data_IF_848294736740
#
_entry.id   IF_848294736740
#
_cell.length_a   1.000
_cell.length_b   1.000
_cell.length_c   1.000
_cell.angle_alpha   90.00
_cell.angle_beta   90.00
_cell.angle_gamma   90.00
#
_symmetry.space_group_name_H-M   'P 1'
#
loop_
_entity.id
_entity.type
_entity.pdbx_description
1 polymer ?
#
# COMPACT_ATOMS: atom_id res chain seq x y z
N UNK A 1 9.05 -56.91 22.36
CA UNK A 1 8.69 -56.30 20.91
C UNK A 1 7.59 -55.03 21.19
N UNK A 2 6.49 -55.57 21.89
CA UNK A 2 5.07 -54.71 21.93
C UNK A 2 5.34 -53.30 22.62
N UNK A 3 6.47 -52.65 23.00
CA UNK A 3 6.88 -51.34 23.97
C UNK A 3 7.37 -50.44 22.61
N UNK A 4 7.77 -50.41 21.74
CA UNK A 4 8.25 -50.01 21.08
C UNK A 4 7.42 -49.78 20.21
N UNK A 5 6.12 -50.75 19.44
CA UNK A 5 4.88 -50.64 18.71
C UNK A 5 3.68 -49.47 19.79
N UNK A 6 3.80 -49.65 20.93
CA UNK A 6 2.53 -48.85 21.60
C UNK A 6 3.04 -47.24 21.82
N UNK A 7 4.85 -47.04 21.87
CA UNK A 7 5.78 -45.49 22.38
C UNK A 7 5.35 -44.94 20.66
N UNK A 8 5.02 -45.74 19.97
CA UNK A 8 5.37 -45.25 18.32
C UNK A 8 4.25 -45.18 17.91
N UNK A 9 2.72 -45.70 18.06
CA UNK A 9 1.89 -45.68 18.01
C UNK A 9 1.08 -44.16 18.91
N UNK A 10 1.35 -44.07 20.16
CA UNK A 10 1.33 -42.46 20.59
C UNK A 10 1.97 -41.74 20.37
N UNK A 11 3.32 -41.62 19.95
CA UNK A 11 3.99 -40.51 18.84
C UNK A 11 3.38 -40.18 17.25
N UNK A 12 2.76 -41.10 16.72
CA UNK A 12 1.92 -41.07 15.45
C UNK A 12 0.69 -40.81 15.58
N UNK A 13 -0.05 -41.11 16.82
CA UNK A 13 -1.46 -40.12 17.45
C UNK A 13 -1.29 -38.95 17.84
N UNK A 14 -0.09 -38.71 18.73
CA UNK A 14 0.37 -36.87 19.22
C UNK A 14 0.47 -36.17 18.13
N UNK A 15 1.47 -36.94 16.88
CA UNK A 15 1.37 -35.63 15.44
C UNK A 15 -0.03 -36.03 14.94
N UNK A 16 -0.58 -36.81 14.72
CA UNK A 16 -2.07 -36.53 13.63
C UNK A 16 -3.01 -35.78 14.32
N UNK A 17 -3.14 -35.51 15.52
CA UNK A 17 -4.30 -35.08 16.60
C UNK A 17 -3.75 -33.61 17.03
N UNK A 18 -2.40 -33.46 16.80
CA UNK A 18 -1.89 -31.99 17.42
C UNK A 18 -1.09 -31.45 16.40
N UNK A 19 -0.15 -32.15 15.41
CA UNK A 19 0.79 -30.77 14.86
C UNK A 19 -0.32 -30.91 13.62
N UNK A 20 -1.02 -31.62 12.89
CA UNK A 20 -1.63 -31.60 11.94
C UNK A 20 -2.90 -30.60 11.88
N UNK A 21 -3.76 -30.55 13.08
CA UNK A 21 -4.90 -29.17 12.96
C UNK A 21 -3.87 -28.68 13.81
N UNK A 22 -2.70 -28.03 14.78
CA UNK A 22 -2.22 -26.59 14.86
C UNK A 22 -1.54 -26.26 13.43
N UNK A 23 -1.03 -27.21 12.45
CA UNK A 23 -0.61 -26.43 11.19
C UNK A 23 -1.51 -26.11 10.38
N UNK A 24 -2.79 -26.98 10.31
CA UNK A 24 -3.86 -26.23 9.73
C UNK A 24 -4.57 -25.51 9.94
N UNK A 25 -4.80 -24.72 11.43
CA UNK A 25 -5.61 -23.79 12.27
C UNK A 25 -4.47 -22.53 11.89
N UNK A 26 -2.97 -22.60 11.95
CA UNK A 26 -2.24 -21.97 11.76
C UNK A 26 -2.26 -21.21 10.17
N UNK A 27 -2.24 -22.67 9.20
CA UNK A 27 -2.05 -21.60 7.60
C UNK A 27 -3.92 -21.14 7.53
N UNK A 28 -4.84 -21.67 7.98
CA UNK A 28 -6.33 -21.11 7.77
C UNK A 28 -6.03 -19.49 8.63
N UNK A 29 -5.95 -18.75 9.57
CA UNK A 29 -5.42 -18.03 10.43
C UNK A 29 -4.68 -16.71 9.22
N UNK A 30 -3.46 -17.45 9.13
CA UNK A 30 -2.27 -16.17 8.15
C UNK A 30 -3.59 -16.52 6.67
N UNK A 31 -4.24 -17.09 6.07
CA UNK A 31 -5.01 -16.86 4.82
C UNK A 31 -6.43 -15.67 5.19
N UNK A 32 -6.58 -15.69 6.52
CA UNK A 32 -7.83 -15.24 6.70
C UNK A 32 -6.88 -13.16 6.88
N UNK A 33 -6.18 -13.03 7.43
CA UNK A 33 -5.50 -12.16 8.07
C UNK A 33 -4.86 -11.35 6.67
N UNK A 34 -5.06 -12.65 5.67
CA UNK A 34 -3.85 -11.65 4.30
C UNK A 34 -5.59 -11.29 3.61
N UNK A 35 -6.28 -11.79 3.42
CA UNK A 35 -8.02 -12.04 3.12
C UNK A 35 -8.56 -9.93 3.84
N UNK A 36 -8.22 -10.19 5.37
CA UNK A 36 -8.70 -8.85 5.65
C UNK A 36 -7.79 -7.66 5.50
N UNK A 37 -6.69 -8.15 5.11
CA UNK A 37 -5.33 -7.16 4.39
C UNK A 37 -5.77 -6.39 3.52
N UNK A 38 -6.22 -7.14 2.82
CA UNK A 38 -6.24 -7.15 1.18
C UNK A 38 -7.66 -5.99 1.32
N UNK A 39 -8.53 -6.31 1.73
CA UNK A 39 -9.79 -5.57 1.71
C UNK A 39 -9.89 -4.09 2.43
N UNK A 40 -8.99 -4.57 3.46
CA UNK A 40 -8.66 -2.70 4.02
C UNK A 40 -8.11 -1.92 3.12
N UNK A 41 -7.04 -2.30 2.41
CA UNK A 41 -6.16 -1.84 1.31
C UNK A 41 -6.96 -1.19 0.04
N UNK A 42 -8.00 -2.12 -0.33
CA UNK A 42 -8.85 -1.48 -1.69
C UNK A 42 -9.13 -0.59 -1.45
N UNK A 43 -10.35 -1.24 -0.08
CA UNK A 43 -10.91 0.12 0.60
C UNK A 43 -10.12 1.86 0.69
N UNK A 44 -9.07 1.10 1.20
CA UNK A 44 -8.36 2.78 1.41
C UNK A 44 -7.70 3.42 0.15
N UNK A 45 -7.33 2.58 -0.94
CA UNK A 45 -7.00 3.05 -2.22
C UNK A 45 -8.24 3.23 -3.04
N UNK A 46 -9.77 2.88 -3.13
CA UNK A 46 -10.96 3.43 -3.48
C UNK A 46 -10.84 5.08 -2.72
N UNK A 47 -11.32 4.99 -1.34
CA UNK A 47 -11.28 6.34 -0.49
C UNK A 47 -10.48 7.37 -1.32
N UNK A 48 -9.06 7.10 -1.33
CA UNK A 48 -8.15 7.89 -1.85
C UNK A 48 -8.26 8.23 -2.95
N UNK A 49 -8.37 7.48 -4.29
CA UNK A 49 -8.90 7.71 -5.50
C UNK A 49 -10.06 8.21 -5.49
N UNK A 50 -11.04 8.38 -5.10
CA UNK A 50 -12.46 8.82 -5.40
C UNK A 50 -12.78 10.23 -4.89
N UNK A 51 -12.04 10.34 -3.62
CA UNK A 51 -11.36 11.95 -3.21
C UNK A 51 -10.37 12.81 -3.79
N UNK A 52 -9.49 11.91 -4.20
CA UNK A 52 -8.41 12.57 -4.80
C UNK A 52 -7.05 13.27 -4.08
N UNK A 53 -7.41 12.68 -3.04
CA UNK A 53 -6.43 12.92 -1.54
C UNK A 53 -6.41 12.34 -0.62
N UNK A 54 -5.28 12.67 -0.17
CA UNK A 54 -4.79 11.75 1.39
C UNK A 54 -4.56 13.09 2.48
N UNK A 55 -5.71 12.48 3.56
CA UNK A 55 -4.85 13.40 4.68
C UNK A 55 -4.57 12.44 5.93
N UNK A 56 -3.70 13.15 6.60
CA UNK A 56 -2.69 12.56 7.93
C UNK A 56 -3.62 11.44 8.71
N UNK A 57 -4.99 11.71 8.97
CA UNK A 57 -5.85 11.57 9.43
C UNK A 57 -6.67 9.62 8.78
N UNK A 58 -6.59 10.00 7.73
CA UNK A 58 -7.09 8.45 6.62
C UNK A 58 -5.23 7.98 6.59
N UNK A 59 -4.87 8.50 6.85
CA UNK A 59 -3.58 7.57 6.50
C UNK A 59 -3.04 6.98 7.55
N UNK A 60 -3.10 7.61 9.30
CA UNK A 60 -2.71 7.12 10.36
C UNK A 60 -4.08 6.31 11.03
N UNK A 61 -5.47 6.27 10.38
CA UNK A 61 -6.41 5.11 10.20
C UNK A 61 -6.30 3.82 9.51
N UNK A 62 -5.48 4.33 8.23
CA UNK A 62 -5.02 2.81 8.10
C UNK A 62 -3.82 2.50 8.49
N UNK A 63 -3.18 3.30 8.77
CA UNK A 63 -1.49 2.19 9.66
C UNK A 63 -2.22 1.28 10.97
N UNK A 64 -2.84 2.27 11.69
CA UNK A 64 -3.39 1.62 12.87
C UNK A 64 -4.09 0.18 12.65
N UNK A 65 -4.67 0.02 11.65
CA UNK A 65 -5.54 -0.89 11.44
C UNK A 65 -4.45 -1.71 10.53
N UNK A 66 -3.94 -1.61 9.84
CA UNK A 66 -2.82 -2.43 9.41
C UNK A 66 -1.62 -2.97 10.42
N UNK A 67 -1.22 -2.02 11.03
CA UNK A 67 -0.80 -2.84 12.29
C UNK A 67 -1.07 -3.70 13.46
N UNK A 68 -2.17 -3.59 13.58
CA UNK A 68 -3.11 -4.48 14.34
C UNK A 68 -3.38 -5.90 13.70
N UNK A 69 -3.39 -6.35 12.64
CA UNK A 69 -2.80 -7.49 11.81
C UNK A 69 -2.05 -7.86 11.59
N UNK A 70 -0.70 -7.08 11.12
CA UNK A 70 0.79 -7.31 11.16
C UNK A 70 1.23 -6.13 12.01
N UNK A 71 1.95 -6.08 12.44
CA UNK A 71 2.99 -5.38 13.20
C UNK A 71 4.06 -4.74 12.65
N UNK A 72 4.62 -5.54 11.82
CA UNK A 72 5.81 -5.45 11.23
C UNK A 72 5.64 -5.07 9.67
N UNK A 73 4.22 -4.57 9.61
CA UNK A 73 4.55 -4.38 8.00
C UNK A 73 4.75 -3.01 7.82
N UNK A 74 6.02 -2.61 6.49
CA UNK A 74 6.45 -1.39 5.77
C UNK A 74 5.57 -1.25 4.82
N UNK A 75 4.91 0.33 4.75
CA UNK A 75 3.95 0.90 3.59
C UNK A 75 5.09 1.64 2.82
N UNK A 76 4.38 1.59 1.63
CA UNK A 76 5.18 2.53 0.61
C UNK A 76 3.78 2.52 -0.46
N UNK A 77 3.72 4.16 -0.56
CA UNK A 77 2.57 4.72 -1.29
C UNK A 77 3.43 5.14 -2.42
N UNK A 78 3.26 5.36 -3.60
CA UNK A 78 3.42 5.94 -4.93
C UNK A 78 2.64 6.57 -5.71
N UNK A 79 2.35 7.62 -6.43
CA UNK A 79 1.57 8.11 -7.42
C UNK A 79 2.35 8.06 -8.82
N UNK A 80 1.91 8.06 -9.63
CA UNK A 80 2.60 8.27 -11.28
C UNK A 80 1.12 9.24 -11.92
N UNK A 81 1.15 9.99 -12.22
CA UNK A 81 1.00 11.30 -12.82
C UNK A 81 1.39 12.00 -14.03
N UNK A 82 0.75 12.27 -15.34
CA UNK A 82 0.55 12.37 -16.47
C UNK A 82 0.20 14.28 -16.78
N UNK A 83 1.68 14.90 -16.23
CA UNK A 83 1.47 16.26 -17.03
C UNK A 83 1.65 17.05 -18.10
N UNK A 84 0.46 18.21 -17.95
CA UNK A 84 0.24 19.02 -18.85
C UNK A 84 0.60 20.45 -18.55
N UNK A 85 2.06 20.88 -19.50
CA UNK A 85 2.51 22.33 -18.90
C UNK A 85 2.29 23.51 -20.32
N UNK A 86 1.93 24.34 -20.05
CA UNK A 86 2.24 25.54 -21.14
C UNK A 86 3.47 25.61 -21.10
N UNK A 87 4.50 25.95 -21.95
CA UNK A 87 5.70 26.32 -22.50
C UNK A 87 5.83 27.70 -22.73
N UNK A 88 6.47 28.57 -21.67
CA UNK A 88 6.40 29.89 -22.18
C UNK A 88 8.12 30.79 -22.55
N UNK A 89 8.07 31.40 -23.24
CA UNK A 89 9.06 32.01 -23.80
C UNK A 89 9.66 33.39 -23.46
N UNK A 90 10.34 33.67 -22.60
CA UNK A 90 10.60 35.03 -22.40
C UNK A 90 10.78 35.98 -23.40
N UNK A 91 10.03 36.89 -24.07
CA UNK A 91 10.24 37.82 -25.01
C UNK A 91 10.44 39.11 -24.64
N UNK A 92 10.87 40.20 -24.99
CA UNK A 92 10.96 41.56 -24.52
C UNK A 92 10.93 41.79 -22.95
N UNK A 93 11.39 40.85 -22.12
CA UNK A 93 10.90 41.21 -20.39
C UNK A 93 9.46 40.54 -19.91
N UNK A 94 9.06 40.07 -20.80
CA UNK A 94 7.53 39.51 -20.47
C UNK A 94 7.77 37.90 -20.93
N UNK A 95 6.60 36.89 -20.28
CA UNK A 95 6.46 35.64 -20.46
C UNK A 95 5.54 35.61 -21.31
N UNK A 96 5.55 35.19 -22.71
CA UNK A 96 4.70 34.77 -23.47
C UNK A 96 4.56 33.50 -23.72
N UNK A 97 3.53 33.23 -23.85
CA UNK A 97 2.54 31.67 -24.28
C UNK A 97 2.80 30.92 -25.46
N UNK A 98 3.83 30.07 -25.74
CA UNK A 98 4.29 29.72 -27.16
C UNK A 98 3.29 29.21 -27.84
N UNK A 99 1.87 29.14 -27.77
CA UNK A 99 1.66 27.89 -28.30
C UNK A 99 1.57 26.42 -28.22
N UNK A 100 2.79 26.32 -27.10
CA UNK A 100 2.78 24.75 -26.92
C UNK A 100 2.92 24.02 -25.78
N UNK A 101 2.62 22.88 -25.45
CA UNK A 101 2.66 22.66 -24.30
C UNK A 101 3.55 21.19 -24.21
N UNK A 102 4.32 21.37 -23.11
CA UNK A 102 5.20 20.11 -22.66
C UNK A 102 4.60 19.24 -22.17
N UNK A 103 4.77 17.84 -22.17
CA UNK A 103 3.89 16.76 -21.34
C UNK A 103 4.72 16.33 -21.02
N UNK A 104 4.79 15.42 -19.51
CA UNK A 104 5.64 14.54 -18.86
C UNK A 104 5.47 13.89 -17.85
N UNK A 105 6.12 12.45 -17.79
CA UNK A 105 5.26 12.10 -16.02
C UNK A 105 6.23 12.28 -14.90
N UNK A 106 5.60 12.51 -13.77
CA UNK A 106 5.78 13.24 -12.80
C UNK A 106 5.77 11.37 -11.71
N UNK A 107 6.36 10.88 -10.94
CA UNK A 107 6.65 10.06 -10.08
C UNK A 107 6.53 10.99 -8.52
N UNK A 108 5.34 10.74 -7.66
CA UNK A 108 5.70 11.20 -6.21
C UNK A 108 5.85 9.99 -5.26
N UNK A 109 7.06 9.81 -5.09
CA UNK A 109 7.45 8.71 -3.95
C UNK A 109 6.63 8.71 -2.44
N UNK A 110 6.80 7.74 -1.66
CA UNK A 110 6.32 7.56 -0.42
C UNK A 110 6.70 8.48 0.36
N UNK A 111 8.28 9.23 0.48
CA UNK A 111 8.89 10.01 1.07
C UNK A 111 8.18 11.74 0.96
N UNK A 112 7.65 11.55 -0.25
CA UNK A 112 7.32 12.81 -0.69
C UNK A 112 5.95 13.05 -0.64
N UNK A 113 5.25 11.70 -0.52
CA UNK A 113 3.49 12.27 -0.10
C UNK A 113 3.59 12.03 1.61
N UNK A 114 4.06 11.51 2.72
CA UNK A 114 4.75 11.56 4.10
C UNK A 114 4.89 13.12 4.39
N UNK A 115 6.14 13.46 3.93
CA UNK A 115 6.50 14.72 4.05
C UNK A 115 5.42 15.92 3.74
N UNK A 116 4.57 15.57 2.55
CA UNK A 116 3.19 16.64 2.41
C UNK A 116 2.32 16.30 3.59
N UNK A 117 1.85 15.12 4.02
CA UNK A 117 0.99 15.21 4.97
C UNK A 117 1.34 16.03 6.38
N UNK A 118 2.77 15.72 6.78
CA UNK A 118 3.41 16.01 8.12
C UNK A 118 3.73 17.45 8.22
N UNK A 119 4.25 17.85 7.17
CA UNK A 119 4.82 19.25 7.22
C UNK A 119 4.57 20.60 6.72
N UNK A 120 3.86 20.65 5.58
CA UNK A 120 2.83 21.59 5.06
C UNK A 120 1.71 21.95 4.51
N UNK A 121 0.61 21.02 4.35
CA UNK A 121 -0.41 20.81 3.62
C UNK A 121 -1.39 19.96 4.36
N UNK A 122 -1.25 19.16 5.45
CA UNK A 122 -2.44 18.26 6.10
C UNK A 122 -2.79 17.85 4.90
N UNK A 123 -3.00 18.00 3.90
CA UNK A 123 -3.63 16.51 2.79
C UNK A 123 -2.45 16.91 1.40
N UNK A 124 -2.62 15.88 0.77
CA UNK A 124 -1.52 15.60 -0.16
C UNK A 124 -3.03 15.25 -1.45
N UNK A 125 -2.57 16.06 -2.52
CA UNK A 125 -3.62 16.10 -3.74
C UNK A 125 -3.08 15.15 -4.79
N UNK A 126 -3.56 14.66 -5.61
CA UNK A 126 -3.02 13.98 -6.64
C UNK A 126 -3.50 14.35 -7.54
N UNK A 127 -3.11 14.19 -8.56
CA UNK A 127 -3.59 14.35 -10.05
C UNK A 127 -4.32 13.50 -10.95
N UNK A 128 -5.73 14.26 -11.31
CA UNK A 128 -6.79 13.60 -12.02
C UNK A 128 -6.08 12.59 -12.93
N UNK A 129 -6.50 11.18 -12.97
CA UNK A 129 -6.19 10.38 -14.08
C UNK A 129 -4.90 9.48 -13.94
N UNK A 130 -4.03 10.06 -12.77
CA UNK A 130 -2.88 9.65 -12.04
C UNK A 130 -3.27 8.27 -11.78
N UNK A 131 -2.03 7.43 -11.31
CA UNK A 131 -2.40 6.01 -10.98
C UNK A 131 -1.85 5.82 -8.50
N UNK A 132 -2.68 5.59 -8.67
CA UNK A 132 -1.75 5.64 -7.28
C UNK A 132 -1.87 4.16 -6.39
N UNK A 133 -0.41 3.75 -5.76
CA UNK A 133 0.00 2.20 -5.84
C UNK A 133 0.13 2.50 -4.54
N UNK A 134 -0.30 1.66 -3.59
CA UNK A 134 -0.01 1.00 -2.17
C UNK A 134 0.97 -0.44 -1.97
N UNK A 135 2.19 -0.29 -1.87
CA UNK A 135 2.98 -1.66 -1.43
C UNK A 135 3.10 -2.14 -0.30
N UNK A 136 2.59 -3.54 0.19
CA UNK A 136 2.74 -3.83 1.46
C UNK A 136 3.73 -4.93 1.80
N UNK A 137 4.93 -4.56 2.17
CA UNK A 137 5.87 -5.18 2.33
C UNK A 137 6.38 -5.43 3.82
N UNK A 138 6.57 -7.38 3.80
CA UNK A 138 7.01 -8.05 5.30
C UNK A 138 8.72 -7.82 5.34
N UNK A 139 8.74 -7.59 6.03
CA UNK A 139 10.30 -7.14 6.26
C UNK A 139 10.59 -8.42 7.42
N UNK A 140 11.71 -8.92 7.55
CA UNK A 140 12.35 -10.38 7.47
C UNK A 140 13.45 -9.74 7.80
N UNK A 141 14.50 -9.71 8.63
CA UNK A 141 15.94 -9.79 8.83
C UNK A 141 17.05 -9.70 7.52
N UNK A 142 16.87 -8.60 7.15
CA UNK A 142 17.19 -8.31 5.55
C UNK A 142 16.82 -8.78 4.61
N UNK A 143 15.70 -9.09 4.27
CA UNK A 143 15.11 -9.03 3.17
C UNK A 143 13.42 -8.21 3.11
N UNK A 144 13.20 -7.83 2.32
CA UNK A 144 11.73 -7.68 1.75
C UNK A 144 10.80 -8.75 1.10
N UNK A 145 9.90 -8.97 1.43
CA UNK A 145 8.87 -9.67 0.99
C UNK A 145 7.31 -8.97 0.55
N UNK A 146 7.39 -8.79 -0.67
CA UNK A 146 5.93 -8.21 -1.00
C UNK A 146 4.29 -9.32 -0.65
N UNK A 147 4.16 -8.54 0.19
CA UNK A 147 2.50 -9.51 0.52
C UNK A 147 1.43 -8.85 -0.20
N UNK A 148 1.71 -8.04 -1.02
CA UNK A 148 0.39 -6.87 -1.93
C UNK A 148 0.61 -6.02 -2.16
N UNK A 149 0.28 -5.58 -3.50
CA UNK A 149 0.36 -4.33 -4.52
C UNK A 149 -1.13 -4.30 -4.48
N UNK A 150 -1.60 -3.17 -4.18
CA UNK A 150 -2.98 -2.77 -4.44
C UNK A 150 -2.88 -0.77 -5.53
N UNK A 151 -3.30 -1.07 -6.16
CA UNK A 151 -3.73 0.41 -7.00
C UNK A 151 -4.91 0.31 -7.71
N UNK A 152 -4.54 1.76 -7.78
CA UNK A 152 -6.19 2.08 -8.64
C UNK A 152 -6.17 3.37 -9.52
N UNK A 153 -6.88 4.17 -10.49
CA UNK A 153 -6.60 5.56 -10.84
C UNK A 153 -7.45 6.44 -9.83
N UNK A 154 -7.18 7.86 -9.71
CA UNK A 154 -7.77 8.98 -9.11
C UNK A 154 -8.68 9.44 -10.04
N UNK A 155 -9.82 9.35 -9.55
CA UNK A 155 -11.17 9.10 -10.15
C UNK A 155 -11.51 10.76 -10.19
N UNK A 156 -11.35 11.50 -9.16
CA UNK A 156 -11.77 12.80 -8.45
C UNK A 156 -10.39 13.89 -8.79
N UNK A 157 -10.27 14.73 -9.40
CA UNK A 157 -9.14 15.72 -8.49
C UNK A 157 -9.77 17.28 -8.52
N UNK A 158 -9.92 18.29 -7.08
CA UNK A 158 -9.80 19.19 -7.59
C UNK A 158 -8.86 20.14 -8.18
N UNK A 159 -8.78 20.03 -10.04
CA UNK A 159 -8.49 21.08 -10.43
C UNK A 159 -8.24 22.55 -9.40
N UNK A 160 -7.07 22.96 -9.25
CA UNK A 160 -6.84 24.74 -8.36
C UNK A 160 -6.57 25.33 -9.89
#
# INVERSE_FOLDING_TARGET
>A
MHVYEKVTDLLVAFIIFFLIPMLYLSKRTELLCQEELSGYTENFIEDVTTHGYLTKEIYEDFLDRIHRIYPVLQIEMMSESYVYEPIYQKKNNTMEFTNKNQTYWTVTTNEDIIHNLYSTKARHWFSYGGYFKVNLWRVMDGSKELITTCGARIRESKEY
#
